data_IF_349290263520
#
_entry.id   IF_349290263520
#
_cell.length_a   1.000
_cell.length_b   1.000
_cell.length_c   1.000
_cell.angle_alpha   90.00
_cell.angle_beta   90.00
_cell.angle_gamma   90.00
#
_symmetry.space_group_name_H-M   'P 1'
#
loop_
_entity.id
_entity.type
_entity.pdbx_description
1 polymer ?
#
# COMPACT_ATOMS: atom_id res chain seq x y z
N UNK A 1 22.49 -6.79 -8.55
CA UNK A 1 22.90 -8.22 -7.78
C UNK A 1 23.35 -8.32 -6.17
N UNK A 2 23.74 -6.94 -5.84
CA UNK A 2 24.41 -7.12 -4.39
C UNK A 2 22.99 -6.69 -2.88
N UNK A 3 22.28 -6.03 -4.06
CA UNK A 3 21.15 -5.64 -2.87
C UNK A 3 20.55 -7.04 -2.34
N UNK A 4 19.93 -7.99 -3.25
CA UNK A 4 18.98 -8.89 -3.29
C UNK A 4 19.52 -10.18 -1.93
N UNK A 5 21.10 -10.37 -2.39
CA UNK A 5 21.98 -11.46 -1.51
C UNK A 5 21.67 -10.81 0.05
N UNK A 6 22.02 -9.74 0.23
CA UNK A 6 21.88 -8.90 1.68
C UNK A 6 20.62 -8.90 2.20
N UNK A 7 19.17 -8.41 1.61
CA UNK A 7 18.22 -9.00 1.86
C UNK A 7 17.50 -10.18 2.19
N UNK A 8 18.22 -11.27 0.96
CA UNK A 8 17.68 -12.97 1.25
C UNK A 8 18.63 -13.44 2.92
N UNK A 9 19.88 -13.04 2.73
CA UNK A 9 20.98 -13.11 4.10
C UNK A 9 20.28 -12.55 5.51
N UNK A 10 19.43 -11.23 5.40
CA UNK A 10 19.11 -10.74 6.74
C UNK A 10 17.53 -11.46 6.87
N UNK A 11 16.85 -11.34 6.13
CA UNK A 11 15.98 -12.13 6.12
C UNK A 11 16.04 -13.59 6.91
N UNK A 12 16.93 -14.43 6.23
CA UNK A 12 17.12 -16.03 6.67
C UNK A 12 17.99 -15.84 7.90
N UNK A 13 18.02 -14.45 9.03
CA UNK A 13 18.58 -14.63 10.05
C UNK A 13 17.97 -14.29 11.41
N UNK A 14 16.64 -13.58 10.37
CA UNK A 14 15.31 -12.86 11.09
C UNK A 14 14.39 -14.19 11.78
N UNK A 15 14.24 -14.95 10.71
CA UNK A 15 13.84 -15.92 10.81
C UNK A 15 14.21 -17.51 11.57
N UNK A 16 15.61 -17.40 11.85
CA UNK A 16 16.15 -18.45 12.45
C UNK A 16 16.05 -17.97 13.95
N UNK A 17 16.29 -16.21 14.20
CA UNK A 17 15.85 -15.73 15.61
C UNK A 17 14.88 -16.17 15.86
N UNK A 18 13.01 -16.43 14.82
CA UNK A 18 12.04 -16.71 15.60
C UNK A 18 11.80 -17.90 15.63
N UNK A 19 12.53 -19.11 14.82
CA UNK A 19 12.43 -20.10 15.02
C UNK A 19 13.12 -21.46 16.03
N UNK A 20 13.95 -20.31 17.08
CA UNK A 20 13.87 -20.86 18.30
C UNK A 20 12.77 -21.30 19.08
N UNK A 21 12.60 -22.75 20.02
CA UNK A 21 11.46 -23.04 20.71
C UNK A 21 11.54 -21.73 22.12
N UNK A 22 12.64 -21.96 22.47
CA UNK A 22 12.87 -20.36 23.53
C UNK A 22 13.92 -19.53 23.44
N UNK A 23 13.36 -18.17 22.95
CA UNK A 23 13.66 -17.06 22.89
C UNK A 23 15.51 -16.98 23.77
N UNK A 24 15.31 -17.21 25.12
CA UNK A 24 16.46 -17.33 25.93
C UNK A 24 17.85 -18.31 26.24
N UNK A 25 17.28 -19.63 25.02
CA UNK A 25 17.96 -20.52 25.50
C UNK A 25 19.66 -20.11 24.86
N UNK A 26 20.11 -19.53 24.21
CA UNK A 26 21.90 -19.29 23.91
C UNK A 26 21.78 -18.02 24.21
N UNK A 27 22.73 -17.57 24.46
CA UNK A 27 23.35 -15.59 25.08
C UNK A 27 23.69 -15.30 23.70
N UNK A 28 23.80 -16.07 23.00
CA UNK A 28 24.15 -14.83 21.21
C UNK A 28 22.83 -14.62 20.92
N UNK A 29 21.83 -15.94 20.77
CA UNK A 29 20.23 -15.52 20.34
C UNK A 29 19.93 -14.08 21.37
N UNK A 30 19.47 -14.05 22.57
CA UNK A 30 19.64 -13.07 23.50
C UNK A 30 20.08 -11.67 22.40
N UNK A 31 21.51 -11.63 22.95
CA UNK A 31 21.82 -10.46 22.45
C UNK A 31 21.14 -10.17 21.10
N UNK A 32 21.51 -11.02 20.10
CA UNK A 32 20.80 -10.66 18.80
C UNK A 32 19.54 -9.92 19.02
N UNK A 33 18.59 -10.45 19.84
CA UNK A 33 16.90 -10.15 20.30
C UNK A 33 17.18 -8.64 20.62
N UNK A 34 18.34 -8.33 21.67
CA UNK A 34 18.60 -6.93 22.32
C UNK A 34 19.27 -6.27 21.46
N UNK A 35 19.73 -6.29 20.56
CA UNK A 35 20.05 -5.56 19.48
C UNK A 35 18.98 -5.41 18.38
N UNK A 36 18.07 -5.77 18.22
CA UNK A 36 17.00 -5.73 17.27
C UNK A 36 15.88 -4.40 18.58
N UNK A 37 15.84 -5.14 19.56
CA UNK A 37 14.94 -3.81 20.60
C UNK A 37 15.80 -2.96 20.83
N UNK A 38 17.01 -2.95 21.42
CA UNK A 38 17.91 -1.39 20.90
C UNK A 38 17.57 -0.65 19.97
N UNK A 39 17.56 -0.97 18.50
CA UNK A 39 17.40 -0.81 17.30
C UNK A 39 16.35 0.14 17.27
N UNK A 40 14.82 -0.78 18.06
CA UNK A 40 13.33 -0.57 17.74
C UNK A 40 13.48 -1.20 16.27
N UNK A 41 13.61 -2.26 15.94
CA UNK A 41 13.58 -2.73 15.12
C UNK A 41 11.94 -2.77 14.80
N UNK A 42 11.36 -2.65 13.70
CA UNK A 42 9.85 -2.64 13.50
C UNK A 42 9.84 -4.53 13.07
N UNK A 43 11.17 -4.45 12.50
CA UNK A 43 10.37 -6.29 11.81
C UNK A 43 10.09 -6.99 12.81
N UNK A 44 10.29 -7.00 14.24
CA UNK A 44 10.13 -7.87 15.20
C UNK A 44 8.95 -7.73 15.83
N UNK A 45 8.30 -6.46 15.62
CA UNK A 45 6.73 -5.82 15.94
C UNK A 45 5.68 -7.45 15.84
N UNK A 46 5.17 -7.40 16.91
CA UNK A 46 4.21 -8.58 16.64
C UNK A 46 4.51 -9.76 16.85
N UNK A 47 5.68 -9.83 16.81
CA UNK A 47 6.51 -11.24 16.41
C UNK A 47 7.68 -11.77 18.37
N UNK A 48 7.52 -10.29 18.46
CA UNK A 48 8.80 -11.07 20.04
C UNK A 48 8.64 -9.41 20.83
N UNK A 49 8.34 -10.28 22.28
CA UNK A 49 8.27 -9.43 23.57
C UNK A 49 8.88 -9.20 24.52
N UNK A 50 8.93 -7.91 25.14
CA UNK A 50 10.32 -8.09 25.90
C UNK A 50 9.85 -7.96 27.49
N UNK A 51 10.13 -8.79 28.29
CA UNK A 51 9.74 -8.45 29.44
C UNK A 51 10.96 -7.79 30.13
N UNK A 52 10.85 -6.89 31.25
CA UNK A 52 11.43 -6.46 31.97
C UNK A 52 11.32 -6.54 33.50
N UNK A 53 12.27 -7.15 33.84
CA UNK A 53 12.21 -7.82 34.74
C UNK A 53 12.46 -6.70 36.03
N UNK A 54 12.97 -5.67 35.93
CA UNK A 54 13.01 -4.84 37.30
C UNK A 54 11.77 -3.70 37.34
N UNK A 55 11.22 -3.80 35.88
CA UNK A 55 9.41 -2.74 36.23
C UNK A 55 8.41 -4.08 35.91
N UNK A 56 8.74 -5.05 35.90
CA UNK A 56 7.77 -6.66 35.72
C UNK A 56 6.77 -6.12 34.67
N UNK A 57 7.19 -5.26 33.54
CA UNK A 57 6.67 -5.04 32.19
C UNK A 57 6.80 -5.61 31.13
N UNK A 58 6.14 -6.15 30.10
CA UNK A 58 6.17 -6.39 28.81
C UNK A 58 6.10 -5.01 27.67
N UNK A 59 7.31 -5.24 26.93
CA UNK A 59 7.19 -4.13 26.02
C UNK A 59 7.31 -5.15 24.37
N UNK A 60 6.57 -3.91 23.37
CA UNK A 60 7.18 -4.29 21.87
C UNK A 60 8.10 -4.15 21.67
N UNK A 61 9.24 -4.42 20.72
CA UNK A 61 10.35 -4.04 19.71
C UNK A 61 10.09 -2.19 20.05
N UNK A 62 9.34 -2.16 19.14
CA UNK A 62 9.33 -0.62 18.76
C UNK A 62 9.17 0.22 20.04
N UNK A 63 8.98 0.00 21.73
CA UNK A 63 8.75 0.82 22.37
C UNK A 63 9.59 1.90 22.52
N UNK A 64 8.89 3.26 22.69
CA UNK A 64 9.50 4.47 23.07
C UNK A 64 10.33 4.73 24.44
N UNK A 65 9.61 3.95 25.54
CA UNK A 65 10.41 3.79 27.13
C UNK A 65 11.58 3.88 27.03
N UNK A 66 12.54 4.17 28.15
CA UNK A 66 13.67 4.29 28.17
C UNK A 66 14.30 2.89 28.63
N UNK A 67 15.27 2.24 27.10
CA UNK A 67 15.97 0.87 27.58
C UNK A 67 16.54 0.81 28.51
N UNK A 68 16.12 -0.51 29.20
CA UNK A 68 16.24 -1.27 29.87
C UNK A 68 17.92 -1.84 29.98
N UNK A 69 18.37 -2.43 30.74
CA UNK A 69 19.83 -3.23 30.82
C UNK A 69 19.45 -4.35 30.10
N UNK A 70 20.38 -5.10 29.17
CA UNK A 70 20.68 -6.10 29.00
C UNK A 70 19.73 -7.42 29.84
N UNK A 71 20.76 -7.60 31.23
CA UNK A 71 20.65 -8.37 32.02
C UNK A 71 18.81 -8.12 33.18
N UNK A 72 18.06 -7.38 32.39
CA UNK A 72 16.97 -7.35 33.25
C UNK A 72 15.54 -7.60 32.00
N UNK A 73 16.50 -8.04 30.65
CA UNK A 73 15.34 -8.40 29.62
C UNK A 73 15.28 -9.83 29.06
N UNK A 74 14.32 -10.42 29.42
CA UNK A 74 13.65 -11.95 28.91
C UNK A 74 12.55 -11.91 27.64
N UNK A 75 12.64 -12.42 26.81
CA UNK A 75 12.02 -12.46 25.49
C UNK A 75 10.98 -13.50 25.25
N UNK A 76 9.95 -12.98 24.71
CA UNK A 76 8.79 -14.10 24.36
C UNK A 76 8.18 -13.84 23.19
N UNK A 77 7.87 -14.82 22.86
CA UNK A 77 6.90 -15.40 21.15
C UNK A 77 5.51 -14.32 21.44
N UNK A 78 5.04 -14.49 22.56
CA UNK A 78 3.43 -13.86 22.82
C UNK A 78 3.08 -12.94 23.48
N UNK A 79 2.74 -12.32 24.11
CA UNK A 79 1.78 -11.15 25.11
C UNK A 79 1.80 -12.23 26.35
N UNK A 80 0.69 -13.66 25.89
CA UNK A 80 0.31 -14.39 26.74
C UNK A 80 1.48 -15.42 27.68
N UNK A 81 2.94 -15.54 26.91
CA UNK A 81 3.81 -16.42 27.54
C UNK A 81 4.41 -15.46 28.55
N UNK A 82 4.64 -13.61 28.41
CA UNK A 82 5.11 -12.73 28.42
C UNK A 82 4.38 -12.73 30.11
N UNK A 83 2.71 -12.51 30.38
CA UNK A 83 1.70 -12.18 30.78
C UNK A 83 1.89 -13.72 32.26
N UNK A 84 2.05 -14.96 31.75
CA UNK A 84 2.03 -16.34 32.43
C UNK A 84 3.34 -16.34 33.43
N UNK A 85 4.12 -15.47 32.81
CA UNK A 85 5.43 -15.45 33.06
C UNK A 85 5.66 -13.93 34.51
N UNK A 86 4.46 -13.26 34.76
CA UNK A 86 4.56 -12.28 35.55
C UNK A 86 4.50 -11.14 35.32
N UNK A 87 4.66 -10.54 34.18
CA UNK A 87 4.76 -9.33 33.26
C UNK A 87 3.40 -8.97 33.00
N UNK A 88 3.53 -7.37 33.08
CA UNK A 88 2.15 -7.21 33.08
C UNK A 88 2.50 -6.01 31.80
N UNK A 89 1.27 -5.62 30.73
CA UNK A 89 1.61 -4.62 29.91
C UNK A 89 1.92 -3.58 29.73
N UNK A 90 2.92 -2.96 28.76
CA UNK A 90 3.07 -1.30 29.08
C UNK A 90 2.60 -0.55 28.08
N UNK A 91 1.87 0.60 29.14
CA UNK A 91 0.48 1.51 28.49
C UNK A 91 0.99 2.02 27.97
N UNK A 92 2.49 2.43 27.34
CA UNK A 92 3.05 3.57 26.53
C UNK A 92 3.00 2.59 25.20
N UNK A 93 3.13 1.98 25.21
CA UNK A 93 2.96 1.05 23.19
C UNK A 93 2.37 -0.01 23.25
N UNK A 94 1.53 -0.53 24.39
CA UNK A 94 -0.11 -1.09 24.54
C UNK A 94 0.37 -2.76 23.49
N UNK A 95 1.54 -3.73 23.50
CA UNK A 95 1.48 -4.64 22.99
C UNK A 95 -0.01 -5.53 23.20
N UNK A 96 -0.92 -5.38 23.80
CA UNK A 96 -2.32 -5.96 23.47
C UNK A 96 -2.93 -5.54 22.38
N UNK A 97 -1.99 -4.19 22.08
CA UNK A 97 -2.68 -3.90 20.20
C UNK A 97 -2.44 -5.03 19.55
N UNK A 98 -2.74 -4.81 18.01
CA UNK A 98 -2.16 -5.08 17.00
C UNK A 98 -1.04 -4.04 16.30
N UNK A 99 0.36 -4.38 15.96
CA UNK A 99 1.12 -3.68 14.87
C UNK A 99 0.37 -2.89 14.51
N UNK A 100 0.63 -1.40 14.35
CA UNK A 100 0.29 -0.29 14.04
C UNK A 100 -0.69 0.42 14.58
N UNK A 101 -1.36 -0.12 15.95
CA UNK A 101 -2.63 0.36 16.60
C UNK A 101 -2.80 1.37 17.98
N UNK A 102 -1.23 1.53 18.32
CA UNK A 102 -0.39 1.99 19.94
C UNK A 102 -0.23 3.34 19.40
N UNK A 103 -0.24 4.48 20.12
CA UNK A 103 0.11 5.35 20.54
C UNK A 103 1.41 5.89 20.02
N UNK A 104 2.57 4.81 20.22
CA UNK A 104 3.93 4.90 19.51
C UNK A 104 3.83 4.66 18.23
N UNK A 105 2.88 4.13 17.88
CA UNK A 105 2.71 4.23 16.04
C UNK A 105 2.23 5.12 15.46
N UNK A 106 1.66 6.25 16.12
CA UNK A 106 0.80 7.23 15.61
C UNK A 106 1.66 8.42 14.69
N UNK A 107 2.53 8.55 14.62
CA UNK A 107 3.87 9.63 14.28
C UNK A 107 3.72 8.87 12.94
N UNK A 108 4.76 7.52 12.84
CA UNK A 108 4.58 6.63 11.46
C UNK A 108 3.09 6.46 10.80
N UNK A 109 2.41 6.25 11.37
CA UNK A 109 0.76 6.10 11.06
C UNK A 109 0.51 7.54 9.97
N UNK A 110 0.75 8.48 10.13
CA UNK A 110 0.49 10.11 10.34
C UNK A 110 1.21 10.43 9.05
N UNK A 111 2.88 9.78 9.06
CA UNK A 111 3.01 10.22 7.73
C UNK A 111 2.83 9.38 6.79
N UNK A 112 2.98 7.95 6.62
CA UNK A 112 2.26 6.78 6.23
C UNK A 112 1.24 7.63 5.37
N UNK A 113 0.46 7.85 6.20
CA UNK A 113 -1.41 8.70 5.61
C UNK A 113 -0.95 9.15 4.69
N UNK A 114 -0.20 10.66 4.56
CA UNK A 114 0.34 11.64 4.32
C UNK A 114 0.62 11.08 3.09
N UNK A 115 2.22 10.68 3.11
CA UNK A 115 2.18 9.62 1.75
C UNK A 115 1.60 9.29 0.87
N UNK A 116 0.54 8.72 1.31
CA UNK A 116 -0.24 8.06 0.85
C UNK A 116 -1.55 8.96 -0.38
N UNK A 117 -2.32 10.21 0.77
CA UNK A 117 -2.13 11.05 0.31
C UNK A 117 -1.84 12.05 -0.93
N UNK A 118 -0.78 12.31 -0.91
CA UNK A 118 -0.09 13.14 -1.49
C UNK A 118 0.42 12.36 -2.96
N UNK A 119 0.18 11.45 -2.99
CA UNK A 119 0.43 10.43 -4.05
C UNK A 119 -0.31 10.32 -4.71
N UNK A 120 -1.38 9.88 -3.74
CA UNK A 120 -3.37 10.00 -4.44
C UNK A 120 -3.53 10.82 -5.22
N UNK A 121 -3.23 12.39 -4.95
CA UNK A 121 -3.75 13.09 -5.28
C UNK A 121 -2.56 13.93 -6.15
N UNK A 122 -1.64 13.86 -6.62
CA UNK A 122 -0.39 14.30 -7.02
C UNK A 122 -0.79 15.07 -7.97
N UNK A 123 -1.78 14.56 -8.93
CA UNK A 123 -2.05 15.73 -10.04
C UNK A 123 -2.42 17.04 -9.60
N UNK A 124 -3.33 17.01 -8.35
CA UNK A 124 -4.55 17.65 -7.91
C UNK A 124 -3.97 18.74 -6.31
N UNK A 125 -2.97 18.07 -5.84
CA UNK A 125 -2.46 17.78 -4.48
C UNK A 125 -2.82 19.43 -4.09
N UNK A 126 -3.52 19.72 -3.08
CA UNK A 126 -3.74 20.32 -1.76
C UNK A 126 -2.24 21.19 -1.87
N UNK A 127 -2.74 22.48 -0.91
CA UNK A 127 -1.00 23.00 0.00
C UNK A 127 -1.31 21.89 1.06
N UNK A 128 -0.09 21.87 1.31
CA UNK A 128 0.33 20.80 2.56
C UNK A 128 -0.54 21.58 3.76
N UNK A 129 -0.36 23.31 3.92
CA UNK A 129 -1.72 23.04 5.06
C UNK A 129 -2.57 23.04 5.43
N UNK A 130 -3.76 22.51 3.78
CA UNK A 130 -4.79 22.10 3.84
C UNK A 130 -4.42 20.03 4.32
N UNK A 131 -3.48 20.00 3.84
CA UNK A 131 -3.42 18.59 3.93
C UNK A 131 -3.05 18.06 5.01
N UNK A 132 -2.41 18.83 6.17
CA UNK A 132 -1.97 18.91 7.63
C UNK A 132 -3.51 19.02 7.91
N UNK A 133 -4.15 20.02 8.56
CA UNK A 133 -5.32 20.71 8.31
C UNK A 133 -6.69 19.14 8.11
N UNK A 134 -6.60 18.63 6.71
CA UNK A 134 -7.29 17.58 7.03
C UNK A 134 -7.06 16.30 7.79
N UNK A 135 -5.76 16.41 8.28
CA UNK A 135 -5.14 15.09 8.91
C UNK A 135 -5.50 15.25 10.30
N UNK A 136 -5.94 16.48 10.72
CA UNK A 136 -5.79 16.88 12.34
C UNK A 136 -4.63 17.78 12.88
N UNK A 137 -3.63 18.05 11.86
CA UNK A 137 -2.64 18.31 12.64
C UNK A 137 -1.96 19.67 11.94
N UNK A 138 -1.14 20.58 12.64
CA UNK A 138 0.13 21.70 11.83
C UNK A 138 0.92 21.11 11.08
N UNK A 139 1.00 21.72 10.17
CA UNK A 139 2.10 22.08 8.81
C UNK A 139 3.42 21.58 8.98
N UNK A 140 3.81 22.62 10.49
CA UNK A 140 4.75 21.91 11.17
C UNK A 140 5.36 20.63 11.32
N UNK A 141 4.25 20.78 12.36
CA UNK A 141 4.05 18.64 13.01
C UNK A 141 4.27 17.52 11.58
N UNK A 142 3.58 18.02 10.37
CA UNK A 142 3.30 16.99 9.41
C UNK A 142 4.58 16.95 8.87
N UNK A 143 5.38 18.28 8.51
CA UNK A 143 6.62 17.94 7.90
C UNK A 143 7.73 17.29 8.77
N UNK A 144 7.99 17.66 10.31
CA UNK A 144 8.92 17.06 10.78
C UNK A 144 8.39 15.44 11.13
N UNK A 145 7.10 14.87 11.13
CA UNK A 145 7.09 13.66 11.03
C UNK A 145 7.50 13.10 9.75
N UNK A 146 7.07 13.76 8.72
CA UNK A 146 7.15 12.92 7.12
C UNK A 146 8.96 12.67 7.43
N UNK A 147 10.18 14.33 7.49
CA UNK A 147 10.70 13.54 7.21
C UNK A 147 11.77 12.47 8.34
N UNK A 148 11.57 12.43 9.42
CA UNK A 148 11.79 11.57 9.89
C UNK A 148 11.53 9.96 9.65
N UNK A 149 10.08 9.79 8.86
CA UNK A 149 10.00 8.53 8.06
C UNK A 149 10.26 8.58 6.90
N UNK A 150 10.21 9.29 5.76
CA UNK A 150 11.02 9.11 4.68
C UNK A 150 12.37 9.60 4.03
N UNK A 151 12.93 10.35 5.05
CA UNK A 151 14.05 11.09 5.15
C UNK A 151 14.37 11.79 4.03
N UNK A 152 13.02 12.77 3.86
CA UNK A 152 12.41 13.39 2.32
C UNK A 152 11.36 14.72 2.69
N UNK A 153 11.35 15.55 2.30
CA UNK A 153 10.25 16.37 2.77
C UNK A 153 8.95 16.31 2.28
N UNK A 154 7.70 16.67 2.47
CA UNK A 154 6.46 16.36 2.19
C UNK A 154 6.59 16.76 0.35
N UNK A 155 6.88 18.26 -0.18
CA UNK A 155 7.15 18.88 -0.96
C UNK A 155 7.81 17.80 -1.90
N UNK A 156 8.96 17.50 -1.71
CA UNK A 156 9.64 16.64 -2.42
C UNK A 156 9.47 15.44 -2.99
N UNK A 157 8.61 14.62 -1.93
CA UNK A 157 8.11 13.20 -2.39
C UNK A 157 7.07 13.47 -3.08
N UNK A 158 6.22 14.66 -3.03
CA UNK A 158 5.26 15.38 -4.11
C UNK A 158 5.56 15.29 -5.41
N UNK A 159 6.76 16.03 -5.30
CA UNK A 159 7.60 16.51 -6.96
C UNK A 159 7.82 14.79 -7.35
N UNK A 160 8.41 13.90 -6.53
CA UNK A 160 8.71 12.81 -7.23
C UNK A 160 7.77 11.58 -7.54
N UNK A 161 6.60 11.59 -7.01
CA UNK A 161 5.12 11.42 -7.21
C UNK A 161 4.62 11.73 -8.48
N UNK A 162 4.63 13.09 -8.87
CA UNK A 162 4.26 14.29 -10.24
C UNK A 162 5.56 13.68 -11.16
N UNK A 163 6.51 13.83 -11.08
CA UNK A 163 7.62 13.18 -12.22
C UNK A 163 7.31 11.45 -12.67
N UNK A 164 6.99 10.81 -11.57
CA UNK A 164 6.65 9.30 -11.74
C UNK A 164 5.39 9.22 -12.79
N UNK A 165 4.50 9.55 -12.56
CA UNK A 165 3.62 9.98 -13.07
C UNK A 165 3.65 10.72 -14.79
N UNK A 166 4.34 11.53 -14.52
CA UNK A 166 4.42 12.41 -15.70
C UNK A 166 5.64 10.82 -16.38
N UNK A 167 6.49 10.63 -15.99
CA UNK A 167 7.12 9.20 -16.65
C UNK A 167 6.54 8.07 -17.46
N UNK A 168 5.17 7.73 -16.47
CA UNK A 168 4.52 6.62 -16.99
C UNK A 168 4.12 7.01 -18.06
N UNK A 169 3.69 8.34 -18.00
CA UNK A 169 2.30 8.78 -19.10
C UNK A 169 3.05 9.31 -20.46
N UNK A 170 4.58 9.54 -20.25
CA UNK A 170 5.45 9.60 -21.29
C UNK A 170 5.42 8.12 -22.13
N UNK A 171 5.84 7.25 -21.40
CA UNK A 171 6.22 5.97 -22.05
C UNK A 171 4.95 4.99 -22.50
N UNK A 172 3.79 5.25 -21.68
CA UNK A 172 2.65 4.21 -21.86
C UNK A 172 1.71 4.86 -23.19
N UNK A 173 1.75 6.23 -22.88
CA UNK A 173 0.33 6.84 -24.03
C UNK A 173 1.41 7.84 -24.79
N UNK A 174 0.48 8.28 -25.87
CA UNK A 174 0.20 9.08 -27.07
C UNK A 174 0.14 10.47 -26.54
N UNK A 175 -0.26 11.18 -24.78
CA UNK A 175 -0.28 12.08 -25.01
C UNK A 175 0.74 13.45 -25.06
N UNK A 176 0.38 14.53 -25.88
CA UNK A 176 0.69 15.61 -26.22
C UNK A 176 2.12 15.84 -24.88
N UNK A 177 3.17 16.34 -24.72
CA UNK A 177 3.92 16.80 -23.46
C UNK A 177 3.24 17.67 -22.90
N UNK A 178 2.46 18.56 -23.04
CA UNK A 178 1.43 19.77 -22.70
C UNK A 178 0.67 19.35 -21.61
N UNK A 179 -0.06 17.89 -22.32
CA UNK A 179 -0.78 17.47 -21.86
C UNK A 179 -0.59 16.30 -20.68
N UNK A 180 0.61 15.85 -21.18
CA UNK A 180 1.14 15.37 -19.64
C UNK A 180 1.98 16.05 -18.57
N UNK A 181 2.35 17.09 -18.86
CA UNK A 181 2.59 18.26 -17.71
C UNK A 181 1.14 18.83 -16.91
N UNK A 182 0.29 19.16 -17.39
CA UNK A 182 -0.56 19.27 -16.85
C UNK A 182 -1.19 18.18 -15.96
N UNK A 183 -1.67 16.87 -16.36
CA UNK A 183 -1.87 15.35 -16.12
C UNK A 183 -1.01 15.09 -14.92
N UNK A 184 -0.20 15.52 -14.84
CA UNK A 184 1.27 15.13 -13.98
C UNK A 184 1.17 16.35 -12.96
N UNK A 185 -0.16 17.42 -12.16
CA UNK A 185 0.11 18.66 -11.97
C UNK A 185 1.19 19.48 -11.79
N UNK A 186 2.40 19.28 -12.88
CA UNK A 186 2.88 20.53 -13.32
C UNK A 186 1.75 22.00 -13.96
N UNK A 187 2.48 22.92 -12.89
CA UNK A 187 2.04 23.95 -13.32
C UNK A 187 2.47 24.76 -14.80
N UNK A 188 3.14 23.95 -15.40
CA UNK A 188 3.62 23.76 -16.46
C UNK A 188 4.65 23.22 -17.33
N UNK A 189 4.60 23.36 -18.32
CA UNK A 189 5.40 22.13 -19.45
C UNK A 189 7.07 22.44 -19.15
N UNK A 190 7.37 23.89 -18.92
CA UNK A 190 8.75 24.24 -18.71
C UNK A 190 9.24 23.79 -17.26
N UNK A 191 8.12 23.94 -16.32
CA UNK A 191 8.64 23.33 -14.91
C UNK A 191 9.26 21.98 -14.78
N UNK A 192 8.39 21.12 -15.75
CA UNK A 192 8.29 19.36 -15.58
C UNK A 192 9.60 19.52 -16.36
N UNK A 193 9.97 19.91 -17.41
CA UNK A 193 10.83 19.93 -18.10
C UNK A 193 12.02 20.36 -17.34
N UNK A 194 12.55 20.87 -16.69
CA UNK A 194 13.34 21.73 -15.32
C UNK A 194 13.84 20.38 -14.71
N UNK A 195 12.74 20.34 -14.20
CA UNK A 195 12.81 18.85 -12.88
C UNK A 195 13.05 17.33 -13.55
N UNK A 196 12.58 17.16 -14.54
CA UNK A 196 13.37 15.92 -15.22
C UNK A 196 14.51 16.13 -16.03
N UNK A 197 14.70 16.67 -16.24
CA UNK A 197 16.50 17.16 -16.15
C UNK A 197 17.48 17.05 -15.35
N UNK A 198 16.78 18.03 -14.68
CA UNK A 198 18.09 18.02 -13.35
C UNK A 198 17.84 16.44 -12.65
N UNK A 199 16.38 15.80 -12.18
CA UNK A 199 16.53 14.21 -11.56
C UNK A 199 16.82 13.55 -12.10
N UNK A 200 16.19 13.38 -13.72
CA UNK A 200 16.79 11.81 -14.48
C UNK A 200 18.13 12.04 -15.34
N UNK A 201 18.42 13.23 -15.75
CA UNK A 201 19.13 13.72 -16.91
C UNK A 201 18.87 13.19 -18.18
N UNK A 202 17.93 13.27 -18.50
CA UNK A 202 16.85 13.18 -19.71
C UNK A 202 15.85 14.47 -20.16
N UNK A 203 15.48 14.74 -20.89
CA UNK A 203 14.19 15.20 -21.61
C UNK A 203 13.37 14.26 -21.70
N UNK A 204 12.10 14.98 -21.52
CA UNK A 204 11.02 14.04 -21.80
C UNK A 204 10.76 13.92 -23.12
N UNK A 205 10.92 14.39 -24.08
CA UNK A 205 11.10 14.00 -25.30
C UNK A 205 11.58 12.82 -25.94
N UNK A 206 13.16 13.13 -24.96
CA UNK A 206 13.88 11.70 -25.52
C UNK A 206 13.29 10.67 -24.68
N UNK A 207 13.12 10.69 -23.36
CA UNK A 207 12.06 9.12 -22.72
C UNK A 207 11.09 8.34 -23.87
N UNK A 208 10.25 9.56 -24.15
CA UNK A 208 9.32 9.22 -25.68
C UNK A 208 10.00 8.37 -26.09
N UNK A 209 10.87 9.33 -27.25
CA UNK A 209 11.39 8.52 -28.13
C UNK A 209 12.21 6.84 -28.09
N UNK A 210 12.56 6.38 -26.92
CA UNK A 210 13.37 5.88 -26.71
C UNK A 210 12.32 4.31 -25.96
N UNK A 211 10.63 5.01 -25.41
CA UNK A 211 9.87 4.38 -25.49
C UNK A 211 8.68 3.87 -26.61
N UNK A 212 8.87 2.63 -27.16
CA UNK A 212 7.94 2.34 -28.18
C UNK A 212 6.44 2.27 -27.70
N UNK A 213 5.82 3.64 -28.16
CA UNK A 213 4.44 3.63 -27.41
C UNK A 213 3.53 2.70 -28.14
N UNK A 214 3.00 1.69 -27.68
CA UNK A 214 1.34 1.21 -27.86
C UNK A 214 0.67 1.92 -27.86
N UNK A 215 0.21 1.91 -28.63
CA UNK A 215 -1.38 2.64 -29.35
C UNK A 215 -2.26 2.59 -29.26
N UNK A 216 -3.07 2.84 -28.13
CA UNK A 216 -4.24 1.49 -27.94
C UNK A 216 -5.71 2.34 -29.19
N UNK A 217 -5.93 1.47 -29.83
CA UNK A 217 -6.85 2.08 -31.24
C UNK A 217 -8.27 2.04 -29.96
N UNK A 218 -8.99 3.51 -29.69
CA UNK A 218 -10.32 3.68 -29.01
C UNK A 218 -10.18 4.83 -27.96
N UNK A 219 -11.01 5.57 -27.55
CA UNK A 219 -11.71 6.52 -27.02
C UNK A 219 -10.57 6.43 -25.64
N UNK A 220 -9.88 6.19 -24.97
CA UNK A 220 -8.94 6.04 -24.15
C UNK A 220 -7.51 5.79 -24.23
N UNK A 221 -6.68 5.72 -23.09
CA UNK A 221 -5.44 5.47 -23.18
C UNK A 221 -5.19 4.69 -21.83
N UNK A 222 -3.86 3.65 -22.30
CA UNK A 222 -3.47 2.67 -21.43
C UNK A 222 -1.98 2.96 -20.35
N UNK A 223 -2.29 2.79 -18.96
CA UNK A 223 -1.54 2.88 -18.07
C UNK A 223 -1.00 1.58 -17.70
N UNK A 224 0.52 1.39 -17.55
CA UNK A 224 0.80 0.07 -16.48
C UNK A 224 1.14 0.27 -15.42
N UNK A 225 0.83 -0.39 -14.37
CA UNK A 225 0.52 -0.66 -13.19
C UNK A 225 1.02 -2.17 -13.10
N UNK A 226 2.75 -1.83 -12.10
CA UNK A 226 3.27 -2.84 -12.83
C UNK A 226 3.47 -3.93 -10.77
N UNK A 227 3.17 -4.87 -10.88
CA UNK A 227 3.16 -6.08 -9.26
C UNK A 227 4.80 -6.89 -9.70
N UNK A 228 4.37 -7.63 -8.04
CA UNK A 228 5.31 -8.36 -8.25
C UNK A 228 5.03 -10.08 -8.50
N UNK A 229 5.40 -10.58 -9.28
CA UNK A 229 4.93 -11.95 -9.14
C UNK A 229 5.17 -12.46 -8.25
N UNK A 230 4.39 -14.21 -8.46
CA UNK A 230 3.78 -14.40 -9.24
C UNK A 230 2.54 -13.58 -9.13
N UNK A 231 1.05 -13.34 -9.65
CA UNK A 231 -0.19 -12.93 -10.06
C UNK A 231 -0.98 -14.01 -10.39
N UNK A 232 -2.02 -14.45 -9.11
CA UNK A 232 -3.38 -15.33 -9.58
C UNK A 232 -4.94 -14.40 -10.22
N UNK A 233 -4.36 -13.62 -10.84
CA UNK A 233 -5.43 -12.58 -11.83
C UNK A 233 -6.45 -13.29 -11.94
N UNK A 234 -6.67 -14.35 -12.46
CA UNK A 234 -7.94 -15.27 -12.35
C UNK A 234 -8.66 -15.65 -11.34
N UNK A 235 -7.77 -15.80 -10.66
CA UNK A 235 -8.50 -15.47 -8.93
C UNK A 235 -9.55 -14.61 -8.88
N UNK A 236 -8.83 -13.58 -8.52
CA UNK A 236 -9.46 -12.20 -8.40
C UNK A 236 -10.89 -11.84 -9.23
N UNK A 237 -10.06 -12.29 -10.61
CA UNK A 237 -11.60 -11.88 -11.71
C UNK A 237 -12.47 -12.92 -11.02
N UNK A 238 -12.46 -14.10 -10.28
CA UNK A 238 -13.68 -14.96 -10.37
C UNK A 238 -14.12 -14.89 -8.90
N UNK A 239 -13.36 -14.06 -8.01
CA UNK A 239 -13.95 -13.30 -6.91
C UNK A 239 -14.93 -11.77 -7.25
N UNK A 240 -14.34 -11.26 -8.06
CA UNK A 240 -15.15 -10.03 -8.56
C UNK A 240 -16.70 -10.56 -9.32
N UNK A 241 -16.58 -11.63 -10.08
CA UNK A 241 -17.37 -12.14 -10.93
C UNK A 241 -19.02 -12.52 -9.91
N UNK A 242 -18.58 -13.58 -8.82
CA UNK A 242 -19.38 -13.61 -8.23
C UNK A 242 -19.92 -11.95 -7.54
N UNK A 243 -19.50 -11.65 -7.65
CA UNK A 243 -19.86 -10.08 -6.56
C UNK A 243 -20.14 -9.00 -7.19
N UNK A 244 -20.34 -9.04 -8.61
CA UNK A 244 -20.48 -7.83 -9.53
C UNK A 244 -21.52 -7.12 -9.44
N UNK A 245 -21.41 -5.81 -9.18
CA UNK A 245 -22.79 -5.30 -9.17
C UNK A 245 -23.02 -4.37 -10.74
N UNK A 246 -24.34 -4.85 -11.11
CA UNK A 246 -25.06 -4.95 -12.33
C UNK A 246 -25.06 -3.46 -12.14
N UNK A 247 -25.20 -2.60 -13.64
CA UNK A 247 -24.84 -1.08 -14.01
C UNK A 247 -23.59 -0.60 -13.97
N UNK A 248 -22.88 -1.63 -12.64
CA UNK A 248 -21.44 -0.61 -12.80
C UNK A 248 -20.19 -0.97 -12.99
N UNK A 249 -20.69 -2.34 -13.24
CA UNK A 249 -19.72 -4.03 -12.94
C UNK A 249 -19.60 -4.77 -13.96
N UNK A 250 -18.65 -4.56 -14.97
CA UNK A 250 -18.32 -6.00 -15.97
C UNK A 250 -17.22 -6.93 -15.95
N UNK A 251 -17.50 -8.04 -15.83
CA UNK A 251 -16.04 -9.00 -15.53
C UNK A 251 -15.84 -10.10 -16.67
N UNK A 252 -15.11 -9.76 -17.75
CA UNK A 252 -14.97 -10.70 -18.49
C UNK A 252 -14.08 -11.93 -18.07
N UNK A 253 -13.82 -12.61 -19.38
CA UNK A 253 -12.83 -14.02 -18.77
C UNK A 253 -10.75 -13.58 -18.40
N UNK A 254 -10.90 -12.20 -19.21
CA UNK A 254 -9.58 -11.72 -18.95
C UNK A 254 -9.42 -10.12 -18.65
N UNK A 255 -10.52 -9.70 -18.44
CA UNK A 255 -10.58 -8.49 -17.97
C UNK A 255 -12.08 -7.74 -16.71
N UNK A 256 -11.34 -6.80 -15.90
CA UNK A 256 -12.03 -5.92 -15.56
C UNK A 256 -12.86 -4.80 -15.62
N UNK A 257 -14.22 -4.46 -15.73
CA UNK A 257 -14.29 -3.20 -16.48
C UNK A 257 -15.21 -2.67 -14.85
N UNK A 258 -15.70 -1.13 -14.97
CA UNK A 258 -16.45 -0.38 -14.08
C UNK A 258 -16.25 0.70 -15.09
N UNK A 259 -17.43 1.11 -14.56
CA UNK A 259 -17.55 2.91 -14.18
C UNK A 259 -17.24 3.38 -12.93
N UNK A 260 -16.86 4.63 -13.28
CA UNK A 260 -16.02 5.65 -11.96
C UNK A 260 -16.21 6.70 -12.14
N UNK A 261 -16.56 7.51 -10.79
CA UNK A 261 -16.82 8.83 -10.05
C UNK A 261 -15.76 9.48 -9.38
N UNK A 262 -15.28 10.10 -9.85
CA UNK A 262 -13.82 10.31 -9.13
C UNK A 262 -14.41 11.74 -8.48
N UNK A 263 -14.29 12.43 -7.28
CA UNK A 263 -14.19 13.61 -7.23
C UNK A 263 -13.18 14.45 -7.18
N UNK A 264 -13.23 15.87 -7.46
CA UNK A 264 -11.46 16.54 -7.89
C UNK A 264 -12.04 17.68 -6.97
N UNK A 265 -11.06 18.91 -7.20
CA UNK A 265 -11.51 20.36 -6.16
C UNK A 265 -12.52 20.95 -6.92
N UNK A 266 -13.27 22.00 -6.05
CA UNK A 266 -14.01 23.16 -6.34
C UNK A 266 -15.48 22.29 -6.83
N UNK A 267 -15.64 21.22 -5.91
CA UNK A 267 -16.63 20.17 -6.24
C UNK A 267 -16.98 19.68 -7.77
N UNK A 268 -16.30 19.74 -8.57
CA UNK A 268 -15.93 18.89 -9.69
C UNK A 268 -15.85 17.64 -9.82
N UNK A 269 -16.40 17.03 -10.66
CA UNK A 269 -15.78 15.07 -10.87
C UNK A 269 -15.59 15.02 -12.07
N UNK A 270 -14.53 13.55 -12.22
CA UNK A 270 -14.50 13.29 -13.41
C UNK A 270 -15.01 11.81 -13.18
N UNK A 271 -16.14 12.02 -14.27
CA UNK A 271 -16.98 10.23 -15.11
C UNK A 271 -16.47 9.62 -15.83
N UNK A 272 -16.25 8.13 -15.72
CA UNK A 272 -15.68 7.73 -17.03
C UNK A 272 -15.67 6.45 -16.74
N UNK A 273 -14.87 4.91 -17.58
CA UNK A 273 -15.11 3.72 -17.22
C UNK A 273 -13.15 3.54 -17.46
N UNK A 274 -13.03 2.21 -16.79
CA UNK A 274 -11.95 1.85 -16.16
C UNK A 274 -11.78 0.27 -16.59
N UNK A 275 -11.17 -0.07 -17.37
CA UNK A 275 -10.82 -1.51 -17.81
C UNK A 275 -9.02 -1.61 -17.15
N UNK A 276 -9.70 -3.29 -16.79
CA UNK A 276 -8.31 -3.64 -15.86
C UNK A 276 -8.29 -5.21 -16.91
N UNK A 277 -7.13 -5.45 -17.64
CA UNK A 277 -6.44 -6.11 -18.28
C UNK A 277 -5.19 -6.87 -17.07
N UNK A 278 -4.73 -8.16 -17.91
CA UNK A 278 -3.45 -8.73 -17.01
C UNK A 278 -2.32 -8.60 -17.86
N UNK A 279 -1.15 -7.77 -18.18
CA UNK A 279 -0.14 -7.65 -19.08
C UNK A 279 1.12 -8.49 -18.36
N UNK A 280 0.73 -9.67 -18.39
CA UNK A 280 1.61 -10.85 -17.52
C UNK A 280 3.17 -10.42 -18.08
N UNK A 281 3.22 -10.29 -19.02
CA UNK A 281 4.66 -10.43 -20.17
C UNK A 281 5.74 -9.07 -19.69
N UNK A 282 4.82 -7.91 -18.93
CA UNK A 282 5.42 -6.97 -18.43
C UNK A 282 5.29 -6.76 -16.57
N UNK A 283 4.60 -8.26 -16.23
CA UNK A 283 4.82 -8.35 -14.71
C UNK A 283 3.95 -6.82 -14.54
N UNK A 284 2.56 -6.65 -15.19
CA UNK A 284 1.92 -5.40 -14.58
C UNK A 284 -0.12 -5.23 -15.30
N UNK A 285 -0.42 -4.89 -14.85
CA UNK A 285 -1.88 -4.54 -15.42
C UNK A 285 -1.82 -3.58 -16.13
N UNK A 286 -2.69 -4.09 -17.63
CA UNK A 286 -2.98 -2.67 -18.04
C UNK A 286 -4.17 -1.51 -18.09
N UNK A 287 -3.92 -0.61 -17.65
CA UNK A 287 -5.12 -0.29 -17.18
C UNK A 287 -5.47 1.04 -18.38
N UNK A 288 -7.06 0.45 -18.64
CA UNK A 288 -7.41 1.52 -19.92
C UNK A 288 -8.30 2.32 -19.37
N UNK A 289 -8.18 4.11 -19.80
CA UNK A 289 -9.59 4.60 -18.88
C UNK A 289 -9.64 5.62 -20.06
N UNK A 290 -11.10 6.20 -20.37
CA UNK A 290 -11.90 6.95 -20.57
C UNK A 290 -10.99 8.39 -20.58
N UNK A 291 -10.66 8.88 -22.01
CA UNK A 291 -10.08 10.14 -21.72
C UNK A 291 -10.82 11.59 -20.64
N UNK A 292 -12.31 11.53 -20.33
CA UNK A 292 -12.95 12.62 -19.08
C UNK A 292 -12.23 11.91 -17.88
N UNK A 293 -11.49 10.76 -17.55
CA UNK A 293 -10.78 10.51 -16.36
C UNK A 293 -9.18 10.47 -16.48
N UNK A 294 -9.11 11.42 -17.10
CA UNK A 294 -7.25 12.08 -17.07
C UNK A 294 -6.93 13.09 -16.32
N UNK A 295 -8.21 13.69 -15.62
CA UNK A 295 -7.69 14.57 -14.57
C UNK A 295 -7.33 14.79 -13.03
N UNK A 296 -8.37 12.82 -13.05
CA UNK A 296 -8.13 11.96 -11.80
C UNK A 296 -7.26 10.84 -11.80
N UNK A 297 -6.57 10.72 -13.01
CA UNK A 297 -5.79 9.68 -13.43
C UNK A 297 -5.10 9.09 -11.83
N UNK A 298 -4.21 9.96 -10.97
CA UNK A 298 -3.48 9.58 -9.93
C UNK A 298 -4.10 8.78 -8.89
N UNK A 299 -5.49 9.55 -8.54
CA UNK A 299 -6.73 8.62 -7.94
C UNK A 299 -7.42 7.60 -8.41
N UNK A 300 -7.70 7.40 -9.73
CA UNK A 300 -8.11 6.06 -10.69
C UNK A 300 -7.16 4.92 -10.55
N UNK A 301 -5.41 5.31 -10.59
CA UNK A 301 -4.69 4.34 -10.31
C UNK A 301 -4.73 3.65 -8.89
N UNK A 302 -4.44 4.85 -7.89
CA UNK A 302 -4.38 4.44 -6.21
C UNK A 302 -5.50 3.50 -6.21
N UNK A 303 -6.68 3.74 -6.87
CA UNK A 303 -7.91 2.66 -6.37
C UNK A 303 -7.43 1.34 -7.30
N UNK A 304 -7.02 1.33 -8.05
CA UNK A 304 -6.80 -0.05 -8.66
C UNK A 304 -6.00 -0.81 -8.18
N UNK A 305 -4.48 0.22 -7.91
CA UNK A 305 -3.72 -0.31 -7.07
C UNK A 305 -4.25 -1.32 -5.84
N UNK A 306 -5.08 -0.81 -4.70
CA UNK A 306 -5.74 -0.78 -3.87
C UNK A 306 -6.95 -2.32 -3.85
N UNK A 307 -7.36 -2.23 -4.92
CA UNK A 307 -8.53 -3.31 -5.29
C UNK A 307 -7.92 -4.26 -5.87
N UNK A 308 -6.78 -4.58 -6.82
CA UNK A 308 -6.15 -5.54 -7.34
C UNK A 308 -4.79 -5.74 -6.44
N UNK A 309 -4.64 -5.19 -5.45
CA UNK A 309 -3.70 -5.76 -3.98
C UNK A 309 -2.13 -5.85 -4.82
N UNK A 310 -1.91 -4.61 -5.52
CA UNK A 310 -0.62 -4.42 -6.90
C UNK A 310 0.71 -4.73 -5.76
N UNK A 311 0.46 -4.20 -4.95
CA UNK A 311 1.37 -3.77 -3.71
C UNK A 311 2.12 -4.87 -3.00
N UNK A 312 1.19 -5.79 -3.00
CA UNK A 312 1.84 -6.72 -1.51
C UNK A 312 2.97 -7.61 -2.69
N UNK A 313 3.09 -8.24 -1.07
CA UNK A 313 4.84 -9.19 -1.53
C UNK A 313 3.95 -10.28 -1.72
N UNK A 314 4.07 -11.06 -2.41
CA UNK A 314 3.34 -12.52 -2.74
C UNK A 314 4.09 -13.44 -1.90
N UNK A 315 5.54 -13.58 -2.45
CA UNK A 315 6.38 -14.35 -1.71
C UNK A 315 6.42 -14.31 -0.32
N UNK A 316 6.46 -13.17 0.41
CA UNK A 316 6.34 -13.43 1.83
C UNK A 316 5.00 -13.42 2.97
N UNK A 317 4.05 -13.73 1.75
CA UNK A 317 2.53 -14.27 1.91
C UNK A 317 2.34 -15.46 1.93
N UNK A 318 3.13 -15.93 0.92
CA UNK A 318 3.21 -17.35 0.66
C UNK A 318 4.06 -18.00 1.79
N UNK A 319 4.77 -17.81 2.00
CA UNK A 319 5.78 -18.07 2.91
C UNK A 319 5.16 -18.44 4.08
N UNK A 320 4.50 -17.64 4.42
CA UNK A 320 3.66 -17.51 6.10
C UNK A 320 2.34 -18.34 5.84
N UNK A 321 1.99 -18.81 4.72
CA UNK A 321 0.77 -19.35 4.47
C UNK A 321 0.95 -20.94 3.72
N UNK A 322 2.10 -21.29 3.71
CA UNK A 322 2.37 -22.49 3.17
C UNK A 322 2.07 -23.47 4.28
N UNK A 323 2.38 -23.40 5.46
CA UNK A 323 2.09 -24.69 6.67
C UNK A 323 0.48 -24.64 6.19
N UNK A 324 -0.30 -24.37 5.95
CA UNK A 324 -1.72 -24.59 5.32
C UNK A 324 -1.89 -26.23 5.02
N UNK A 325 -1.03 -25.70 3.93
CA UNK A 325 -0.72 -27.06 3.22
C UNK A 325 -1.12 -28.30 3.45
N UNK A 326 0.09 -28.12 4.63
CA UNK A 326 -0.23 -29.84 5.60
C UNK A 326 -1.59 -29.82 6.15
N UNK A 327 -1.92 -28.95 6.34
CA UNK A 327 -3.83 -29.78 6.68
C UNK A 327 -4.60 -29.28 5.91
N UNK A 328 -4.84 -28.69 4.97
CA UNK A 328 -5.64 -28.72 3.81
C UNK A 328 -5.14 -28.52 2.49
N UNK A 329 -4.52 -29.31 2.04
CA UNK A 329 -3.67 -29.32 0.54
C UNK A 329 -4.09 -28.15 -0.43
N UNK A 330 -3.30 -27.73 -1.31
CA UNK A 330 -3.95 -26.38 -2.18
C UNK A 330 -4.75 -25.25 -1.53
N UNK A 331 -4.06 -24.80 -0.22
CA UNK A 331 -5.07 -23.76 0.57
C UNK A 331 -4.35 -23.27 0.23
N UNK A 332 -2.74 -22.72 0.27
CA UNK A 332 -1.61 -21.74 -0.07
C UNK A 332 -1.14 -21.73 -1.61
N UNK A 333 -1.47 -20.53 -2.05
CA UNK A 333 -1.53 -20.50 -3.56
C UNK A 333 -0.17 -19.33 -3.62
N UNK A 334 0.49 -19.57 -4.44
CA UNK A 334 1.32 -18.80 -4.71
C UNK A 334 0.81 -17.55 -5.66
N UNK A 335 0.94 -16.31 -5.23
CA UNK A 335 0.21 -15.32 -5.99
C UNK A 335 -0.98 -14.76 -5.81
N UNK A 336 -1.82 -15.50 -5.12
CA UNK A 336 -3.10 -15.09 -4.31
C UNK A 336 -2.71 -13.55 -3.93
N UNK A 337 -4.28 -13.07 -4.15
CA UNK A 337 -4.27 -11.83 -3.89
C UNK A 337 -5.73 -11.14 -3.15
N UNK A 338 -5.21 -10.32 -1.97
CA UNK A 338 -6.43 -10.15 -1.10
C UNK A 338 -7.46 -9.24 -2.11
N UNK A 339 -8.44 -9.02 -2.25
CA UNK A 339 -9.65 -8.20 -3.06
C UNK A 339 -9.78 -7.10 -2.43
N UNK A 340 -9.31 -6.35 -2.99
CA UNK A 340 -9.46 -4.79 -1.77
C UNK A 340 -11.11 -3.83 -2.82
N UNK A 341 -11.32 -2.81 -2.31
CA UNK A 341 -12.27 -2.06 -2.92
C UNK A 341 -11.81 -0.75 -3.51
N UNK A 342 -12.49 -0.79 -5.05
CA UNK A 342 -12.63 0.72 -6.06
C UNK A 342 -12.87 1.98 -5.13
N UNK A 343 -14.09 1.89 -4.46
CA UNK A 343 -15.12 3.17 -3.89
C UNK A 343 -14.90 2.37 -2.48
N UNK A 344 -14.64 3.42 -1.18
CA UNK A 344 -14.52 2.82 0.14
C UNK A 344 -16.44 3.14 0.64
N UNK A 345 -16.71 4.27 -0.03
CA UNK A 345 -18.10 4.20 0.23
C UNK A 345 -19.16 3.32 -0.14
N UNK A 346 -19.03 2.96 -1.58
CA UNK A 346 -19.65 1.89 -2.30
C UNK A 346 -20.10 0.74 -1.43
N UNK A 347 -18.63 -0.07 -1.09
CA UNK A 347 -18.63 -0.83 -0.30
C UNK A 347 -19.01 -1.12 1.07
N UNK A 348 -18.58 0.28 2.14
CA UNK A 348 -19.85 0.42 3.02
C UNK A 348 -21.34 0.57 2.98
N UNK A 349 -21.74 1.13 1.68
CA UNK A 349 -23.19 0.52 1.19
C UNK A 349 -23.90 -0.40 0.94
N UNK A 350 -22.53 -1.59 0.33
CA UNK A 350 -22.73 -3.33 0.01
C UNK A 350 -22.90 -3.77 1.26
N UNK A 351 -21.60 -3.36 2.22
CA UNK A 351 -21.76 -3.98 3.36
C UNK A 351 -22.62 -4.05 3.82
N UNK A 352 -23.79 -2.93 4.36
CA UNK A 352 -24.67 -2.56 5.26
C UNK A 352 -26.00 -3.19 4.81
N UNK A 353 -26.13 -3.69 3.28
CA UNK A 353 -27.08 -3.97 2.11
C UNK A 353 -27.10 -5.84 2.64
N UNK A 354 -25.55 -5.92 2.40
CA UNK A 354 -25.29 -7.91 2.57
C UNK A 354 -26.03 -8.04 4.25
N UNK A 355 -26.17 -7.63 5.28
CA UNK A 355 -26.32 -8.06 6.35
C UNK A 355 -27.47 -8.84 6.73
N UNK A 356 -27.31 -10.36 7.22
CA UNK A 356 -28.09 -11.08 7.03
C UNK A 356 -28.49 -11.76 5.76
N UNK A 357 -28.01 -11.37 4.78
CA UNK A 357 -28.72 -11.70 3.73
C UNK A 357 -27.91 -12.63 2.91
N UNK A 358 -28.14 -13.45 1.57
CA UNK A 358 -27.39 -13.65 0.94
C UNK A 358 -26.64 -13.12 0.12
N UNK A 359 -25.39 -13.09 -0.50
CA UNK A 359 -24.61 -12.37 -1.69
C UNK A 359 -25.31 -11.96 -2.63
N UNK A 360 -26.06 -12.86 -3.19
CA UNK A 360 -26.54 -12.61 -4.43
C UNK A 360 -28.17 -11.97 -4.07
N UNK A 361 -28.85 -12.28 -3.07
CA UNK A 361 -29.68 -10.77 -2.37
C UNK A 361 -29.21 -9.64 -2.46
N UNK A 362 -28.04 -9.91 -1.81
CA UNK A 362 -27.59 -8.24 -1.55
C UNK A 362 -26.70 -7.34 -2.43
N UNK A 363 -26.23 -8.07 -3.84
CA UNK A 363 -26.37 -7.70 -5.37
C UNK A 363 -26.92 -7.47 -5.77
N UNK A 364 -28.43 -7.92 -5.77
CA UNK A 364 -29.56 -7.40 -6.31
C UNK A 364 -30.34 -6.54 -5.87
N UNK A 365 -29.95 -5.94 -4.37
CA UNK A 365 -30.44 -5.30 -3.94
C UNK A 365 -29.55 -3.70 -4.21
N UNK A 366 -28.49 -4.11 -3.98
CA UNK A 366 -27.58 -2.89 -4.65
C UNK A 366 -27.69 -2.97 -6.08
N UNK A 367 -27.62 -3.82 -6.96
CA UNK A 367 -28.03 -3.21 -8.25
C UNK A 367 -29.43 -2.27 -8.85
N UNK A 368 -29.86 -2.11 -7.81
CA UNK A 368 -31.55 -1.42 -7.95
C UNK A 368 -31.46 -0.31 -7.15
N UNK A 369 -30.36 -0.12 -6.78
CA UNK A 369 -30.01 1.54 -5.84
C UNK A 369 -28.96 1.97 -7.12
N UNK A 370 -28.45 1.08 -8.11
CA UNK A 370 -27.40 1.94 -8.89
C UNK A 370 -28.54 2.43 -10.16
N UNK A 371 -29.62 1.52 -10.65
CA UNK A 371 -30.64 2.25 -11.74
C UNK A 371 -31.32 3.05 -11.26
N UNK A 372 -31.42 3.52 -9.50
CA UNK A 372 -32.39 4.57 -9.24
C UNK A 372 -31.76 6.03 -9.32
N UNK A 373 -30.19 5.34 -8.91
CA UNK A 373 -29.75 6.68 -8.60
C UNK A 373 -28.00 6.83 -9.48
#
# INVERSE_FOLDING_TARGET
>A
MYTSERQNMETRNLDALLAAQNLNDSEEHRRALYAAFAARDARFDGQVFVGVSSTRIYCRPVCTAHMPKYENCTFFHTAAEAEAAGYRPCLLCRPETAPGMASVDATANLARRAAALLREECANADSLEKLATRLGYTDRHLRRVFEKEFSVTPVQYLQTCRLLLAKSLLTDTALPVTEVARAAGFGSTRRMNHLFRERYRIAPTDLRRRAHSAHSEGDGFTVRVGYRPPYEFDRLLAFFRARALAGVEVIGDDFYLRTARIPLQDDEEARGWVHVGNDATHNALAVTLSESLLPALPQVIARVRRQFDVDCDPQAIYERLASLDDAIPGAAVAGTRLPGCFDPFETAVRAVLGQQITVTAANKLAARIAETY
#
